data_IF_173366264415
#
_entry.id   IF_173366264415
#
_cell.length_a   1.000
_cell.length_b   1.000
_cell.length_c   1.000
_cell.angle_alpha   90.00
_cell.angle_beta   90.00
_cell.angle_gamma   90.00
#
_symmetry.space_group_name_H-M   'P 1'
#
loop_
_entity.id
_entity.type
_entity.pdbx_description
1 polymer ?
#
# COMPACT_ATOMS: atom_id res chain seq x y z
N UNK A 1 -11.68 2.22 6.01
CA UNK A 1 -11.84 2.06 8.00
C UNK A 1 -10.47 1.69 8.28
N UNK A 2 -9.82 1.48 9.43
CA UNK A 2 -9.12 1.45 10.61
C UNK A 2 -7.76 0.57 9.86
N UNK A 3 -8.03 -0.73 9.36
CA UNK A 3 -6.96 -1.51 8.94
C UNK A 3 -6.09 -0.93 7.40
N UNK A 4 -7.88 -0.51 6.76
CA UNK A 4 -7.15 0.19 5.08
C UNK A 4 -6.12 1.32 5.45
N UNK A 5 -6.73 2.53 6.17
CA UNK A 5 -6.10 3.37 6.46
C UNK A 5 -4.68 2.91 7.35
N UNK A 6 -4.57 1.96 7.84
CA UNK A 6 -3.15 1.80 8.58
C UNK A 6 -2.33 1.22 7.60
N UNK A 7 -2.54 0.51 6.82
CA UNK A 7 -1.85 0.13 5.58
C UNK A 7 -1.05 1.25 4.62
N UNK A 8 -2.58 1.39 4.14
CA UNK A 8 -2.22 2.85 3.08
C UNK A 8 -1.14 3.83 3.96
N UNK A 9 -1.19 4.48 5.56
CA UNK A 9 -0.28 5.39 5.78
C UNK A 9 0.83 4.90 6.10
N UNK A 10 1.46 3.77 5.98
CA UNK A 10 2.87 3.23 5.48
C UNK A 10 3.07 3.41 4.26
N UNK A 11 2.49 3.55 3.07
CA UNK A 11 3.07 3.75 2.02
C UNK A 11 3.23 5.43 1.75
N UNK A 12 2.14 5.98 2.61
CA UNK A 12 2.19 7.58 2.49
C UNK A 12 3.55 8.13 3.26
N UNK A 13 3.75 7.49 4.26
CA UNK A 13 5.32 7.70 4.68
C UNK A 13 6.26 7.52 4.14
N UNK A 14 6.04 6.57 3.36
CA UNK A 14 7.19 5.87 2.71
C UNK A 14 7.47 5.75 1.26
N UNK A 15 6.85 6.55 0.64
CA UNK A 15 6.54 7.25 -0.73
C UNK A 15 7.17 6.72 -1.55
N UNK A 16 8.68 6.61 -1.77
CA UNK A 16 9.71 5.79 -2.75
C UNK A 16 10.12 4.44 -2.18
N UNK A 17 9.50 3.90 -1.56
CA UNK A 17 9.86 2.46 -0.69
C UNK A 17 8.95 1.14 -1.70
N UNK A 18 9.44 0.12 -1.95
CA UNK A 18 8.61 -0.80 -2.46
C UNK A 18 8.30 -1.65 -1.53
N UNK A 19 7.23 -2.26 -1.34
CA UNK A 19 7.19 -3.23 -0.04
C UNK A 19 6.50 -4.64 -0.44
N UNK A 20 6.87 -5.68 0.09
CA UNK A 20 6.03 -7.06 -0.48
C UNK A 20 5.01 -7.16 0.66
N UNK A 21 4.03 -7.59 0.43
CA UNK A 21 3.02 -7.47 1.10
C UNK A 21 2.93 -8.25 2.48
N UNK A 22 3.93 -9.38 2.82
CA UNK A 22 4.52 -9.69 3.78
C UNK A 22 4.69 -8.82 4.67
N UNK A 23 5.35 -7.23 4.11
CA UNK A 23 6.12 -6.85 4.95
C UNK A 23 5.20 -5.98 5.48
N UNK A 24 4.35 -5.71 4.67
CA UNK A 24 2.85 -4.75 4.86
C UNK A 24 2.58 -5.13 6.46
N UNK A 25 2.20 -6.19 5.81
CA UNK A 25 1.32 -7.59 7.32
C UNK A 25 2.08 -7.47 8.34
N UNK A 26 3.66 -7.48 8.39
CA UNK A 26 4.39 -7.08 9.69
C UNK A 26 4.47 -6.28 10.21
N UNK A 27 4.26 -4.95 9.32
CA UNK A 27 4.51 -3.99 10.31
C UNK A 27 2.92 -3.23 10.53
N UNK A 28 2.18 -3.56 9.92
CA UNK A 28 0.79 -3.03 10.30
C UNK A 28 -0.04 -3.80 11.50
N UNK A 29 0.77 -5.00 11.94
CA UNK A 29 0.29 -6.22 12.33
C UNK A 29 -0.83 -6.70 12.16
N UNK A 30 -1.47 -6.15 10.61
CA UNK A 30 -3.03 -6.45 9.88
C UNK A 30 -3.16 -8.11 9.46
N UNK A 31 -3.67 -8.95 9.51
CA UNK A 31 -3.53 -10.50 8.81
C UNK A 31 -3.14 -10.41 8.05
N UNK A 32 -2.35 -11.15 7.28
CA UNK A 32 -2.18 -11.68 5.70
C UNK A 32 -3.14 -11.78 4.70
N UNK A 33 -4.30 -12.19 4.86
CA UNK A 33 -5.20 -12.63 4.09
C UNK A 33 -6.09 -11.14 3.81
N UNK A 34 -6.11 -10.15 4.93
CA UNK A 34 -6.55 -9.08 4.89
C UNK A 34 -5.72 -7.93 4.18
N UNK A 35 -4.84 -8.06 4.72
CA UNK A 35 -3.51 -7.10 3.99
C UNK A 35 -3.76 -7.48 2.59
N UNK A 36 -3.69 -8.85 2.02
CA UNK A 36 -3.99 -9.26 0.54
C UNK A 36 -4.97 -8.13 -0.09
N UNK A 37 -6.30 -8.53 0.20
CA UNK A 37 -7.16 -7.63 -0.18
C UNK A 37 -6.99 -5.89 0.06
N UNK A 38 -6.08 -5.61 0.96
CA UNK A 38 -6.17 -4.00 1.20
C UNK A 38 -5.07 -4.19 0.19
N UNK A 39 -4.22 -4.01 -0.06
CA UNK A 39 -3.13 -4.07 -1.22
C UNK A 39 -4.26 -4.21 -2.64
N UNK A 40 -5.03 -4.80 -2.52
CA UNK A 40 -5.01 -5.26 -4.28
C UNK A 40 -6.12 -4.39 -4.23
N UNK A 41 -7.27 -4.16 -3.59
CA UNK A 41 -8.23 -2.69 -3.74
C UNK A 41 -7.58 -1.41 -3.60
N UNK A 42 -6.53 -0.88 -3.35
CA UNK A 42 -5.48 -0.21 -3.08
C UNK A 42 -4.82 0.56 -4.81
N UNK A 43 -4.46 -1.04 -5.30
CA UNK A 43 -3.63 -0.66 -6.16
C UNK A 43 -4.81 -0.64 -7.48
N UNK A 44 -5.99 -1.37 -7.31
CA UNK A 44 -6.93 -0.61 -8.62
C UNK A 44 -7.91 0.37 -8.28
N UNK A 45 -7.35 0.62 -7.11
CA UNK A 45 -8.06 2.45 -7.23
C UNK A 45 -6.77 3.16 -7.40
N UNK A 46 -5.82 2.76 -8.11
CA UNK A 46 -4.78 3.70 -7.88
C UNK A 46 -4.29 4.75 -7.02
N UNK A 47 -3.89 3.49 -6.11
CA UNK A 47 -3.22 4.17 -4.78
C UNK A 47 -2.22 4.01 -4.91
N UNK A 48 -1.42 2.58 -5.36
CA UNK A 48 -0.36 1.92 -5.32
C UNK A 48 -0.16 1.34 -6.80
N UNK A 49 1.24 1.27 -7.12
CA UNK A 49 1.74 0.91 -7.97
C UNK A 49 2.46 -0.29 -7.70
N UNK A 50 2.27 -1.41 -8.97
CA UNK A 50 3.13 -2.68 -9.19
C UNK A 50 4.32 -2.98 -10.14
N UNK A 51 5.04 -3.32 -9.14
CA UNK A 51 5.94 -4.19 -9.78
C UNK A 51 6.60 -5.58 -9.48
N UNK A 52 6.68 -6.08 -10.65
CA UNK A 52 7.01 -7.65 -10.19
C UNK A 52 8.53 -7.96 -10.92
N UNK A 53 9.13 -8.47 -9.91
CA UNK A 53 10.67 -8.73 -9.94
C UNK A 53 10.75 -10.49 -9.43
N UNK A 54 11.43 -11.03 -10.61
CA UNK A 54 11.32 -12.76 -10.06
C UNK A 54 9.82 -13.51 -9.36
N UNK A 55 9.02 -12.89 -10.08
CA UNK A 55 7.61 -13.33 -9.39
C UNK A 55 7.09 -13.22 -8.42
N UNK A 56 7.75 -12.50 -7.80
CA UNK A 56 7.69 -11.57 -6.45
C UNK A 56 6.98 -9.86 -6.75
N UNK A 57 5.87 -9.73 -6.71
CA UNK A 57 5.05 -8.67 -6.51
C UNK A 57 5.06 -7.76 -5.58
N UNK A 58 5.98 -6.22 -5.63
CA UNK A 58 6.18 -5.06 -4.71
C UNK A 58 5.04 -3.92 -5.32
N UNK A 59 4.93 -3.19 -3.92
CA UNK A 59 4.25 -2.27 -4.32
C UNK A 59 4.59 -1.30 -3.34
N UNK A 60 4.41 0.35 -4.31
CA UNK A 60 4.72 1.41 -3.97
C UNK A 60 3.64 2.49 -4.23
N UNK A 61 3.73 3.71 -3.45
CA UNK A 61 2.37 5.00 -3.55
C UNK A 61 2.32 4.83 -5.11
N UNK A 62 1.74 5.76 -5.84
CA UNK A 62 1.35 5.82 -6.90
C UNK A 62 1.36 7.56 -6.85
N UNK A 63 2.24 8.35 -7.69
CA UNK A 63 2.03 9.61 -7.10
C UNK A 63 0.94 10.13 -8.17
N UNK A 64 -0.42 10.53 -7.78
CA UNK A 64 -1.23 11.33 -8.22
C UNK A 64 -2.13 12.16 -7.42
N UNK A 65 -3.37 12.93 -8.25
CA UNK A 65 -3.92 13.41 -7.36
C UNK A 65 -4.62 13.13 -6.10
N UNK A 66 -4.67 11.54 -6.31
CA UNK A 66 -5.40 10.82 -4.79
C UNK A 66 -4.41 11.12 -3.63
N UNK A 67 -2.74 10.68 -4.56
CA UNK A 67 -2.57 9.97 -3.03
C UNK A 67 -1.93 11.74 -2.81
N UNK A 68 -1.94 12.70 -3.21
CA UNK A 68 -1.30 13.97 -2.57
C UNK A 68 -2.41 14.21 -2.17
N UNK A 69 -3.78 14.56 -2.42
CA UNK A 69 -4.98 14.36 -1.43
C UNK A 69 -4.58 13.79 -0.08
N UNK A 70 -4.92 12.47 -0.22
CA UNK A 70 -4.46 12.06 1.05
C UNK A 70 -3.32 12.22 1.75
N UNK A 71 -2.59 12.18 1.09
CA UNK A 71 -1.06 12.69 2.23
C UNK A 71 -1.28 14.23 2.83
N UNK A 72 -2.07 15.26 2.19
CA UNK A 72 -1.76 16.45 2.47
C UNK A 72 -2.67 16.53 3.70
N UNK A 73 -4.05 15.49 3.76
CA UNK A 73 -4.98 15.42 4.46
C UNK A 73 -5.41 14.54 5.66
N UNK A 74 -4.54 13.36 5.46
CA UNK A 74 -3.82 12.82 6.94
C UNK A 74 -2.65 12.92 7.78
#
# INVERSE_FOLDING_TARGET
DKKTLKVLKVFLNNEKEYYHITQISKLTKVPLATTFRIIHSLHKNLFLEQKTISKLKIYKLKQNRKTKFFKKNI
#
